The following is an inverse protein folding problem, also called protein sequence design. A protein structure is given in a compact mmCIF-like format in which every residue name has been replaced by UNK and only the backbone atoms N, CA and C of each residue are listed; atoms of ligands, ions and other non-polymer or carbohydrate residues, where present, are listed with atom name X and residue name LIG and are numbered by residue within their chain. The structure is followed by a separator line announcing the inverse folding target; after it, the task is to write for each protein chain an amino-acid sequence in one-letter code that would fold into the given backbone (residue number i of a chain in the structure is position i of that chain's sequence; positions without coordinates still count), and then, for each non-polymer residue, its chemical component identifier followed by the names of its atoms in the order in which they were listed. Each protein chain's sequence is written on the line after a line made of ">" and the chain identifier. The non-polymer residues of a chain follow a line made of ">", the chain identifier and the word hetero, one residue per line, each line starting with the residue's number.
data_IF_804951825267
#
_entry.id   IF_804951825267
#
_cell.length_a   1.000
_cell.length_b   1.000
_cell.length_c   1.000
_cell.angle_alpha   90.00
_cell.angle_beta   90.00
_cell.angle_gamma   90.00
#
_symmetry.space_group_name_H-M   'P 1'
#
loop_
_entity.id
_entity.type
_entity.pdbx_description
1 polymer ?
#
# COMPACT_ATOMS: atom_id res chain seq x y z
N UNK A 1 -3.43 15.20 1.30
CA UNK A 1 -3.47 14.59 2.68
C UNK A 1 -4.74 13.53 2.96
N UNK A 2 -4.29 12.16 2.86
CA UNK A 2 -5.07 11.12 2.90
C UNK A 2 -5.85 11.55 4.39
N UNK A 3 -7.43 11.15 4.12
CA UNK A 3 -8.22 11.38 5.59
C UNK A 3 -7.80 10.48 6.32
N UNK A 4 -7.72 10.79 7.83
CA UNK A 4 -7.42 9.95 8.26
C UNK A 4 -8.52 9.39 8.81
N UNK A 5 -8.68 8.28 9.18
CA UNK A 5 -10.19 7.79 9.85
C UNK A 5 -10.86 8.03 10.56
N UNK A 6 -12.14 8.55 10.93
CA UNK A 6 -12.83 9.70 11.82
C UNK A 6 -12.54 9.04 13.56
N UNK A 7 -11.83 7.60 13.60
CA UNK A 7 -11.84 7.60 15.06
C UNK A 7 -10.43 7.57 15.86
N UNK A 8 -8.87 8.00 14.30
CA UNK A 8 -7.88 8.80 14.69
C UNK A 8 -7.93 9.76 14.77
N UNK A 9 -8.90 10.91 14.07
CA UNK A 9 -9.04 12.08 14.00
C UNK A 9 -9.75 12.62 15.35
N UNK A 10 -11.00 11.95 16.19
CA UNK A 10 -11.52 11.82 17.33
C UNK A 10 -10.71 11.69 18.30
N UNK A 11 -9.30 10.68 18.33
CA UNK A 11 -8.62 10.61 19.52
C UNK A 11 -7.84 11.53 18.93
N UNK A 12 -6.96 12.07 17.78
CA UNK A 12 -6.25 12.93 18.06
C UNK A 12 -6.68 14.40 18.11
N UNK A 13 -7.97 14.53 18.40
CA UNK A 13 -7.87 16.10 18.51
C UNK A 13 -7.71 16.85 19.97
N UNK A 14 -7.80 15.68 20.92
CA UNK A 14 -8.24 16.18 22.22
C UNK A 14 -7.26 16.91 22.87
N UNK A 15 -5.99 17.07 22.10
CA UNK A 15 -4.89 17.85 22.86
C UNK A 15 -3.43 17.69 21.83
N UNK A 16 -2.56 18.87 21.76
CA UNK A 16 -2.29 19.28 21.18
C UNK A 16 -0.75 18.13 21.25
N UNK A 17 -0.20 17.84 22.01
CA UNK A 17 0.65 16.89 22.73
C UNK A 17 0.39 15.65 22.25
N UNK A 18 -0.55 14.92 22.24
CA UNK A 18 -0.72 13.76 21.38
C UNK A 18 -0.66 14.27 19.85
N UNK A 19 -1.21 15.01 19.44
CA UNK A 19 -1.11 15.10 17.71
C UNK A 19 0.37 14.97 17.53
N UNK A 20 1.27 16.09 18.33
CA UNK A 20 2.69 16.31 17.86
C UNK A 20 3.24 14.83 18.36
N UNK A 21 3.08 13.94 19.45
CA UNK A 21 3.42 12.15 19.90
C UNK A 21 3.20 11.46 18.55
N UNK A 22 2.02 11.27 17.89
CA UNK A 22 1.54 10.43 16.88
C UNK A 22 2.45 10.92 15.48
N UNK A 23 2.59 12.73 15.14
CA UNK A 23 3.18 13.05 14.06
C UNK A 23 5.03 12.84 14.54
N UNK A 24 5.54 12.61 15.51
CA UNK A 24 6.85 12.44 15.85
C UNK A 24 6.71 10.49 15.56
N UNK A 25 5.52 9.69 15.84
CA UNK A 25 5.55 8.29 15.55
C UNK A 25 5.65 8.29 14.06
N UNK A 26 4.93 8.64 13.66
CA UNK A 26 5.22 8.37 12.23
C UNK A 26 6.44 8.95 11.28
N UNK A 27 7.20 9.79 11.92
CA UNK A 27 8.44 10.53 11.36
C UNK A 27 9.44 9.05 11.79
N UNK A 28 9.25 8.89 13.35
CA UNK A 28 9.89 7.62 13.92
C UNK A 28 9.80 5.98 12.70
N UNK A 29 8.34 5.92 12.14
CA UNK A 29 8.28 4.58 11.36
C UNK A 29 9.28 4.99 10.08
N UNK A 30 9.12 6.39 9.47
CA UNK A 30 9.80 6.46 8.26
C UNK A 30 11.05 6.30 8.00
N UNK A 31 12.08 6.51 9.26
CA UNK A 31 13.37 6.13 9.24
C UNK A 31 13.21 4.68 9.70
N UNK A 32 12.59 4.55 10.65
CA UNK A 32 13.06 3.01 10.73
C UNK A 32 12.59 2.52 9.35
N UNK A 33 11.69 2.43 8.20
CA UNK A 33 11.51 1.50 7.13
C UNK A 33 12.57 2.03 6.22
N UNK A 34 13.38 3.80 6.53
CA UNK A 34 14.81 3.65 5.55
C UNK A 34 16.07 3.04 6.04
N UNK A 35 15.84 2.59 7.52
CA UNK A 35 16.79 1.84 8.11
C UNK A 35 17.91 3.15 8.23
N UNK A 36 17.53 4.66 8.53
CA UNK A 36 18.20 5.77 8.77
C UNK A 36 18.27 5.93 10.17
N UNK A 37 19.72 6.16 10.54
CA UNK A 37 20.31 6.19 12.01
C UNK A 37 19.78 8.22 12.92
N UNK A 38 19.30 8.66 11.70
CA UNK A 38 19.11 10.41 12.18
C UNK A 38 18.03 10.77 11.53
N UNK A 39 17.08 11.85 12.00
CA UNK A 39 15.95 12.67 11.28
C UNK A 39 16.94 13.82 10.25
N UNK A 40 15.98 14.60 9.85
CA UNK A 40 16.59 15.25 9.00
C UNK A 40 16.71 16.69 9.88
N UNK A 41 16.94 16.36 11.11
CA UNK A 41 17.27 17.72 12.37
C UNK A 41 18.11 17.47 13.02
N UNK A 42 18.79 16.33 12.92
CA UNK A 42 19.96 15.23 13.37
C UNK A 42 19.64 15.27 14.82
N UNK A 43 18.34 14.71 14.86
CA UNK A 43 18.01 13.89 16.30
C UNK A 43 18.53 12.38 15.93
N UNK A 44 18.95 11.52 16.75
CA UNK A 44 19.09 10.09 16.33
C UNK A 44 18.12 9.46 16.99
N UNK A 45 18.36 8.31 16.91
CA UNK A 45 17.34 6.97 16.42
C UNK A 45 16.92 6.71 18.14
N UNK A 46 18.12 6.74 18.56
CA UNK A 46 18.03 6.79 20.42
C UNK A 46 17.33 7.42 20.51
N UNK A 47 17.30 8.47 21.02
CA UNK A 47 16.93 9.76 21.54
C UNK A 47 15.36 10.13 21.15
N UNK A 48 15.20 9.46 19.85
CA UNK A 48 13.37 9.41 19.55
C UNK A 48 13.03 8.01 19.87
N UNK A 49 13.58 7.06 20.29
CA UNK A 49 12.63 6.07 21.02
C UNK A 49 12.79 6.27 22.50
N UNK A 50 13.44 6.94 23.06
CA UNK A 50 13.38 7.52 24.61
C UNK A 50 11.80 8.81 24.79
N UNK A 51 11.97 9.38 23.51
CA UNK A 51 10.84 10.28 23.59
C UNK A 51 9.54 9.79 23.13
N UNK A 52 9.37 8.38 22.28
CA UNK A 52 8.57 7.56 22.14
C UNK A 52 7.98 6.68 23.23
N UNK A 53 9.13 5.79 24.07
CA UNK A 53 9.05 5.46 25.26
C UNK A 53 8.20 6.28 26.24
N UNK A 54 8.44 7.49 26.79
CA UNK A 54 7.63 8.61 27.31
C UNK A 54 5.95 8.75 26.93
N UNK A 55 5.79 8.93 25.71
CA UNK A 55 5.06 9.07 24.86
C UNK A 55 3.96 7.67 25.04
N UNK A 56 4.25 6.96 24.82
CA UNK A 56 3.58 5.44 24.97
C UNK A 56 3.43 4.92 26.45
N UNK A 57 4.11 5.51 27.59
CA UNK A 57 4.20 5.02 28.55
C UNK A 57 2.82 6.22 29.19
N UNK A 58 2.48 6.85 28.66
CA UNK A 58 1.72 8.08 29.01
C UNK A 58 -0.18 8.00 28.06
N UNK A 59 0.27 7.46 26.94
CA UNK A 59 -1.02 6.62 26.55
C UNK A 59 -1.22 5.39 26.79
N UNK A 60 -0.74 4.50 27.69
CA UNK A 60 -1.22 3.58 28.27
C UNK A 60 -1.89 3.54 29.70
N UNK A 61 -1.01 4.59 30.11
CA UNK A 61 -1.37 5.11 31.94
C UNK A 61 -2.84 6.17 31.96
N UNK A 62 -3.35 6.41 30.85
CA UNK A 62 -4.35 7.35 30.35
C UNK A 62 -5.70 6.51 29.88
N UNK A 63 -5.11 5.06 29.36
CA UNK A 63 -6.20 4.37 28.56
C UNK A 63 -6.39 3.42 29.61
N UNK A 64 -5.59 2.59 30.50
CA UNK A 64 -5.97 1.90 31.60
C UNK A 64 -6.15 2.74 32.74
N UNK A 65 -6.47 3.92 32.82
CA UNK A 65 -6.70 4.75 34.09
C UNK A 65 -5.60 4.62 34.58
N UNK A 66 -4.73 3.94 35.18
CA UNK A 66 -3.63 3.37 35.62
C UNK A 66 -2.46 4.10 35.83
N UNK A 67 -1.84 4.47 36.92
CA UNK A 67 0.19 5.56 36.81
C UNK A 67 0.79 4.31 37.42
N UNK A 68 2.30 4.35 36.67
CA UNK A 68 3.18 3.46 37.57
C UNK A 68 3.25 3.75 38.60
N UNK A 69 3.39 4.92 39.17
CA UNK A 69 3.60 5.61 40.42
C UNK A 69 2.66 5.15 41.38
N UNK A 70 1.37 4.46 41.06
CA UNK A 70 0.44 3.68 42.07
C UNK A 70 0.64 2.51 42.54
N UNK A 71 1.70 1.74 41.88
CA UNK A 71 2.06 0.97 42.22
C UNK A 71 3.74 0.33 42.79
N UNK A 72 3.36 -0.67 43.45
CA UNK A 72 4.89 -0.79 44.17
C UNK A 72 6.16 -1.13 43.12
N UNK A 73 6.16 -1.94 42.17
CA UNK A 73 6.97 -1.93 41.16
C UNK A 73 6.44 -2.35 39.72
N UNK A 74 7.53 -1.64 38.82
CA UNK A 74 6.96 -2.33 37.43
C UNK A 74 6.49 -3.53 36.92
N UNK A 75 6.89 -4.95 37.57
CA UNK A 75 5.95 -5.89 37.05
C UNK A 75 4.66 -6.20 38.09
N UNK A 76 3.97 -4.85 39.04
CA UNK A 76 2.66 -5.08 39.65
C UNK A 76 1.80 -4.44 38.37
N UNK A 77 2.58 -2.80 37.70
CA UNK A 77 1.50 -2.75 36.70
C UNK A 77 1.97 -3.54 35.98
N UNK A 78 2.55 -4.07 34.97
CA UNK A 78 2.57 -4.61 33.97
C UNK A 78 1.58 -6.05 33.92
N UNK A 79 1.21 -6.77 35.27
CA UNK A 79 0.63 -7.59 35.55
C UNK A 79 -1.27 -7.19 35.48
N UNK A 80 -1.44 -6.29 35.51
CA UNK A 80 -2.90 -5.75 35.43
C UNK A 80 -2.96 -5.75 33.91
N UNK A 81 -4.43 -6.63 34.08
CA UNK A 81 -5.13 -6.99 32.32
C UNK A 81 -5.59 -5.09 31.52
N UNK A 82 -6.04 -4.62 32.13
CA UNK A 82 -6.24 -3.01 31.49
C UNK A 82 -4.67 -2.69 30.86
N UNK A 83 -3.82 -2.95 31.73
CA UNK A 83 -2.23 -2.11 30.90
C UNK A 83 -2.28 -2.69 29.66
N UNK A 84 -2.41 -4.25 30.03
CA UNK A 84 -1.96 -4.93 28.64
C UNK A 84 -2.70 -4.50 27.60
N UNK A 85 -3.84 -4.51 27.91
CA UNK A 85 -5.17 -4.07 26.22
C UNK A 85 -4.99 -2.70 26.21
N UNK A 86 -4.76 -1.78 27.39
CA UNK A 86 -4.41 -0.32 26.65
C UNK A 86 -2.98 -0.44 25.69
N UNK A 87 -1.77 -1.31 26.27
CA UNK A 87 -0.56 -1.39 25.70
C UNK A 87 -1.09 -1.39 24.07
N UNK A 88 -1.81 -2.96 23.79
CA UNK A 88 -2.07 -3.43 22.50
C UNK A 88 -2.88 -2.20 21.78
N UNK A 89 -3.62 -1.87 22.54
CA UNK A 89 -5.03 -0.99 21.84
C UNK A 89 -4.20 0.61 21.48
N UNK A 90 -2.81 0.51 22.17
CA UNK A 90 -1.89 1.83 21.76
C UNK A 90 -1.67 1.42 19.99
N UNK A 91 -0.89 0.03 19.69
CA UNK A 91 -0.71 -0.46 18.69
C UNK A 91 -1.26 -0.62 17.93
N UNK A 92 -2.58 -0.91 18.19
CA UNK A 92 -3.50 -0.89 17.19
C UNK A 92 -3.78 0.65 16.72
N UNK A 93 -4.06 1.39 17.12
CA UNK A 93 -4.34 2.77 16.73
C UNK A 93 -2.87 3.82 15.90
N UNK A 94 -2.31 3.08 16.25
CA UNK A 94 -1.07 3.45 15.55
C UNK A 94 -1.14 2.41 14.41
N UNK A 95 -1.35 1.50 13.90
CA UNK A 95 -1.57 0.74 12.77
C UNK A 95 -2.68 1.61 12.12
N UNK A 96 -3.52 1.62 12.44
CA UNK A 96 -4.33 2.09 11.86
C UNK A 96 -4.04 3.54 11.16
N UNK A 97 -3.47 4.76 12.04
CA UNK A 97 -2.74 5.76 11.33
C UNK A 97 -1.77 5.56 10.06
N UNK A 98 -1.03 4.86 10.28
CA UNK A 98 0.58 4.62 9.45
C UNK A 98 0.06 3.81 8.30
N UNK A 99 -0.87 2.69 8.55
CA UNK A 99 -1.01 1.88 7.08
C UNK A 99 -1.34 2.84 5.56
N UNK A 100 -2.85 3.32 6.01
CA UNK A 100 -3.37 4.08 4.94
C UNK A 100 -2.52 5.08 4.13
N UNK A 101 -1.64 5.73 4.93
CA UNK A 101 -0.72 6.77 4.55
C UNK A 101 0.54 6.44 3.71
N UNK A 102 1.10 4.88 4.32
CA UNK A 102 2.38 4.78 3.81
C UNK A 102 1.76 3.76 2.06
N UNK A 103 0.60 2.81 2.29
CA UNK A 103 0.27 1.91 1.16
C UNK A 103 -0.52 3.47 -0.47
N UNK A 104 -1.03 4.38 0.27
CA UNK A 104 -1.10 5.61 -0.67
C UNK A 104 -0.29 6.45 -1.20
N UNK A 105 1.22 6.22 -0.25
CA UNK A 105 2.08 6.99 -0.58
C UNK A 105 3.15 5.94 -1.81
N UNK A 106 3.05 4.42 -1.24
CA UNK A 106 3.99 3.93 -2.24
C UNK A 106 3.51 3.47 -3.33
N UNK A 107 2.03 3.25 -3.13
CA UNK A 107 1.24 2.06 -4.29
C UNK A 107 -0.14 2.44 -5.08
N UNK A 108 0.03 4.90 -4.88
CA UNK A 108 -1.17 5.61 -5.16
C UNK A 108 -1.05 5.24 -6.52
N UNK A 109 -0.48 5.15 -7.44
CA UNK A 109 -0.51 4.91 -8.81
C UNK A 109 -1.34 3.78 -9.58
N UNK A 110 -1.55 2.80 -8.71
CA UNK A 110 -1.93 1.41 -9.06
C UNK A 110 -3.08 0.96 -8.43
N UNK A 111 -3.26 1.91 -7.01
CA UNK A 111 -4.25 1.30 -5.87
C UNK A 111 -4.74 2.80 -5.18
N UNK A 112 -6.17 1.94 -5.52
CA UNK A 112 -7.07 2.91 -4.60
C UNK A 112 -7.72 2.98 -3.31
N UNK A 113 -7.64 3.16 -2.25
CA UNK A 113 -7.79 3.17 -1.21
C UNK A 113 -9.08 3.66 -0.22
N UNK A 114 -10.15 3.09 -0.11
CA UNK A 114 -11.11 3.50 0.87
C UNK A 114 -10.96 2.59 1.94
N UNK A 115 -11.27 3.93 3.29
CA UNK A 115 -12.10 3.20 4.86
C UNK A 115 -13.37 3.06 4.86
N UNK A 116 -13.95 2.21 5.13
CA UNK A 116 -15.23 1.89 5.83
C UNK A 116 -15.73 1.40 6.94
N UNK A 117 -16.78 1.30 7.50
CA UNK A 117 -16.83 0.66 8.89
C UNK A 117 -16.89 -0.42 9.49
N UNK A 118 -17.22 -1.38 10.39
CA UNK A 118 -16.84 -2.68 10.70
C UNK A 118 -18.35 -3.24 9.89
N UNK A 119 -18.52 -4.19 9.28
CA UNK A 119 -19.57 -4.92 8.63
C UNK A 119 -20.09 -4.05 7.18
N UNK A 120 -18.74 -3.17 6.44
CA UNK A 120 -19.35 -2.75 5.39
C UNK A 120 -18.93 -3.39 4.31
N UNK A 121 -19.22 -3.31 2.96
CA UNK A 121 -18.15 -3.89 1.98
C UNK A 121 -18.35 -2.63 1.07
N UNK A 122 -17.18 -2.74 -0.28
CA UNK A 122 -16.88 -1.88 -0.88
C UNK A 122 -17.59 -1.95 -2.61
N UNK A 123 -18.99 -1.77 -2.82
CA UNK A 123 -19.53 -1.63 -4.50
C UNK A 123 -18.70 -0.54 -4.94
N UNK A 124 -18.13 -1.55 -6.36
CA UNK A 124 -17.24 -0.75 -7.30
C UNK A 124 -18.28 -0.78 -8.65
N UNK A 125 -18.87 0.42 -8.95
CA UNK A 125 -19.75 0.67 -9.96
C UNK A 125 -18.36 0.29 -11.27
N UNK A 126 -18.31 -0.65 -12.21
CA UNK A 126 -18.16 -0.16 -13.68
C UNK A 126 -18.64 0.39 -14.58
N UNK A 127 -17.66 1.92 -15.25
CA UNK A 127 -18.25 2.43 -16.05
C UNK A 127 -17.88 2.63 -17.38
N UNK A 128 -18.35 1.89 -18.28
CA UNK A 128 -18.44 1.67 -19.16
C UNK A 128 -17.92 2.85 -20.40
N UNK A 129 -16.31 2.62 -20.64
CA UNK A 129 -15.94 3.77 -21.79
C UNK A 129 -16.32 3.55 -23.25
N UNK A 130 -17.18 2.55 -23.62
CA UNK A 130 -17.49 2.37 -24.98
C UNK A 130 -18.21 3.45 -25.40
N UNK A 131 -18.08 3.98 -26.70
CA UNK A 131 -18.20 5.26 -27.13
C UNK A 131 -19.63 4.57 -28.17
N UNK A 132 -20.46 5.72 -27.84
CA UNK A 132 -21.67 5.41 -28.47
C UNK A 132 -21.33 5.27 -30.04
N UNK A 133 -21.48 4.57 -30.81
CA UNK A 133 -21.69 4.49 -32.64
C UNK A 133 -22.14 5.55 -32.76
N UNK A 134 -21.95 6.66 -33.78
CA UNK A 134 -22.00 7.65 -34.16
C UNK A 134 -22.46 7.14 -35.91
N UNK A 135 -23.56 6.42 -36.67
CA UNK A 135 -23.85 6.34 -37.80
C UNK A 135 -24.25 7.28 -38.88
N UNK A 136 -23.26 7.00 -39.47
CA UNK A 136 -23.69 8.88 -40.64
C UNK A 136 -24.91 8.21 -41.71
N UNK A 137 -25.74 9.06 -41.73
CA UNK A 137 -27.09 8.70 -42.53
C UNK A 137 -27.46 10.17 -43.68
N UNK A 138 -28.27 9.94 -44.40
CA UNK A 138 -28.42 10.63 -45.27
C UNK A 138 -29.67 11.49 -44.79
N UNK A 139 -30.01 12.71 -45.01
CA UNK A 139 -31.28 13.55 -44.34
C UNK A 139 -32.69 13.05 -44.27
N UNK A 140 -33.01 11.93 -45.02
CA UNK A 140 -34.06 10.86 -44.91
C UNK A 140 -33.83 9.84 -44.05
N UNK A 141 -32.80 9.29 -43.43
CA UNK A 141 -32.49 8.52 -42.84
C UNK A 141 -33.86 8.23 -41.35
N UNK A 142 -34.43 7.62 -41.61
CA UNK A 142 -35.88 7.56 -40.16
C UNK A 142 -35.54 7.29 -38.46
N UNK A 143 -34.27 6.05 -39.20
CA UNK A 143 -33.73 5.37 -37.32
C UNK A 143 -32.47 5.68 -37.66
N UNK A 144 -31.37 5.37 -36.66
CA UNK A 144 -30.10 5.26 -36.29
C UNK A 144 -30.16 3.65 -35.19
N UNK A 145 -28.76 3.00 -35.28
CA UNK A 145 -28.84 1.84 -34.84
C UNK A 145 -28.52 2.19 -32.95
N UNK A 146 -29.47 1.46 -31.98
CA UNK A 146 -29.24 2.29 -30.98
C UNK A 146 -28.20 1.18 -30.25
N UNK A 147 -27.63 2.26 -29.31
CA UNK A 147 -26.35 1.59 -28.65
C UNK A 147 -26.71 2.02 -27.18
N UNK A 148 -26.96 -0.10 -26.30
CA UNK A 148 -26.98 0.63 -25.01
C UNK A 148 -26.09 0.84 -23.88
N UNK A 149 -26.21 1.06 -23.29
CA UNK A 149 -25.19 1.24 -21.99
C UNK A 149 -25.25 0.08 -21.26
N UNK A 150 -24.23 -0.36 -20.58
CA UNK A 150 -24.33 -1.18 -19.35
C UNK A 150 -23.35 -1.12 -18.63
N UNK A 151 -23.79 -1.06 -17.44
CA UNK A 151 -23.11 -1.14 -16.03
C UNK A 151 -23.07 -2.04 -15.33
N UNK A 152 -21.89 -2.61 -14.94
CA UNK A 152 -21.32 -3.79 -14.26
C UNK A 152 -20.98 -3.04 -12.91
N UNK A 153 -21.13 -4.24 -11.92
CA UNK A 153 -20.86 -4.10 -10.30
C UNK A 153 -20.43 -5.07 -9.67
N UNK A 154 -19.34 -4.71 -8.84
CA UNK A 154 -18.37 -5.80 -8.00
C UNK A 154 -18.64 -5.40 -6.72
N UNK A 155 -18.49 -6.40 -5.98
CA UNK A 155 -18.33 -6.05 -4.17
C UNK A 155 -17.32 -6.41 -3.84
N UNK A 156 -16.35 -5.57 -3.29
CA UNK A 156 -14.99 -6.29 -2.66
C UNK A 156 -15.42 -6.67 -1.41
N UNK A 157 -15.27 -8.12 -0.95
CA UNK A 157 -15.60 -8.44 0.91
C UNK A 157 -14.54 -8.33 1.51
N UNK A 158 -14.11 -7.67 2.43
CA UNK A 158 -13.12 -7.94 3.86
C UNK A 158 -12.71 -9.16 4.32
N UNK A 159 -12.08 -9.53 4.22
CA UNK A 159 -11.36 -10.59 5.11
C UNK A 159 -10.20 -10.41 6.02
N UNK A 160 -10.42 -11.20 6.79
CA UNK A 160 -9.64 -10.83 8.00
C UNK A 160 -8.41 -11.34 8.54
N UNK A 161 -7.32 -10.75 8.51
CA UNK A 161 -6.19 -10.76 8.75
C UNK A 161 -5.62 -10.34 9.92
N UNK A 162 -4.91 -12.06 10.48
CA UNK A 162 -4.00 -11.70 12.14
C UNK A 162 -2.71 -12.04 12.07
N UNK A 163 -1.96 -10.98 12.89
CA UNK A 163 -0.79 -11.23 13.39
C UNK A 163 -0.73 -11.43 14.76
N UNK A 164 0.10 -12.90 15.21
CA UNK A 164 0.07 -13.31 17.00
C UNK A 164 1.69 -12.87 17.24
N UNK A 165 1.86 -11.85 18.47
CA UNK A 165 2.99 -11.60 18.50
C UNK A 165 3.20 -11.76 20.00
N UNK A 166 4.46 -12.30 20.60
CA UNK A 166 4.62 -12.42 21.36
C UNK A 166 5.70 -11.45 22.45
N UNK A 167 5.62 -10.93 23.24
CA UNK A 167 6.59 -9.84 23.85
C UNK A 167 6.44 -9.65 25.34
N UNK A 168 7.75 -9.54 26.29
CA UNK A 168 7.33 -9.49 27.39
C UNK A 168 6.99 -8.04 28.17
N UNK A 169 5.75 -7.42 28.51
CA UNK A 169 5.80 -6.16 28.58
C UNK A 169 6.66 -5.69 29.40
N UNK A 170 7.01 -6.09 30.61
CA UNK A 170 7.83 -5.66 31.53
C UNK A 170 9.29 -5.37 30.88
N UNK A 171 9.92 -6.23 30.42
CA UNK A 171 11.33 -5.66 29.29
C UNK A 171 10.90 -4.95 28.57
N UNK A 172 9.86 -4.51 28.04
CA UNK A 172 9.74 -3.60 26.90
C UNK A 172 9.58 -2.32 27.98
N UNK A 173 8.77 -1.73 28.96
CA UNK A 173 8.53 -1.02 30.31
C UNK A 173 9.91 -0.39 30.54
N UNK A 174 10.50 -1.61 30.89
CA UNK A 174 11.69 -1.15 31.54
C UNK A 174 12.66 -0.70 30.83
N UNK A 175 12.92 -0.52 29.16
CA UNK A 175 13.46 -0.05 28.34
C UNK A 175 14.52 -0.89 27.96
N UNK A 176 14.26 -2.25 28.02
CA UNK A 176 15.52 -3.47 27.46
C UNK A 176 14.83 -3.58 26.09
N UNK A 177 13.38 -3.80 25.93
CA UNK A 177 13.24 -3.53 24.45
C UNK A 177 12.36 -2.23 24.02
N UNK A 178 12.93 -1.91 22.47
CA UNK A 178 12.30 -0.91 21.80
C UNK A 178 10.83 -1.16 21.58
N UNK A 179 9.78 -0.27 22.70
CA UNK A 179 7.89 -0.59 21.85
C UNK A 179 8.18 -0.23 20.92
N UNK A 180 8.51 1.41 20.86
CA UNK A 180 8.54 1.72 19.36
C UNK A 180 8.88 0.58 17.71
N UNK A 181 10.12 0.24 18.00
CA UNK A 181 10.43 -0.77 16.86
C UNK A 181 9.77 -1.83 16.97
N UNK A 182 9.06 -2.55 18.33
CA UNK A 182 7.85 -3.47 18.50
C UNK A 182 6.86 -3.37 17.40
N UNK A 183 5.79 -2.09 17.86
CA UNK A 183 4.84 -1.41 16.82
C UNK A 183 5.49 -1.38 15.53
N UNK A 184 6.40 -0.55 15.21
CA UNK A 184 6.75 -0.62 13.94
C UNK A 184 7.15 -1.78 12.75
N UNK A 185 7.67 -3.04 13.46
CA UNK A 185 7.82 -3.80 12.86
C UNK A 185 6.42 -5.30 12.65
N UNK A 186 5.61 -4.95 13.70
CA UNK A 186 4.28 -5.33 13.37
C UNK A 186 3.66 -4.21 12.50
N UNK A 187 3.37 -3.21 12.54
CA UNK A 187 2.87 -2.68 11.23
C UNK A 187 3.22 -2.61 9.76
N UNK A 188 5.13 -3.00 9.71
CA UNK A 188 5.27 -2.86 8.62
C UNK A 188 5.10 -4.27 7.96
N UNK A 189 4.65 -5.67 9.12
CA UNK A 189 4.51 -6.98 8.55
C UNK A 189 3.11 -7.09 7.65
N UNK A 190 2.44 -6.10 8.55
CA UNK A 190 0.77 -5.73 7.76
C UNK A 190 0.85 -5.35 7.01
N UNK A 191 1.55 -4.12 6.52
CA UNK A 191 1.69 -3.08 5.37
C UNK A 191 2.35 -3.56 4.18
N UNK A 192 3.33 -5.27 4.55
CA UNK A 192 3.97 -5.87 3.81
C UNK A 192 2.93 -6.66 3.16
N UNK A 193 2.28 -6.90 3.79
CA UNK A 193 1.28 -8.54 3.71
C UNK A 193 0.30 -7.36 2.69
N UNK A 194 -0.39 -6.56 2.83
CA UNK A 194 -0.81 -5.70 2.28
C UNK A 194 -0.42 -5.32 0.68
N UNK A 195 0.81 -4.90 0.59
CA UNK A 195 1.05 -4.56 -0.49
C UNK A 195 1.64 -5.76 -1.56
N UNK A 196 1.71 -7.01 -0.71
CA UNK A 196 1.74 -8.41 -1.53
C UNK A 196 0.48 -9.04 -2.04
N UNK A 197 -0.26 -8.81 -1.63
CA UNK A 197 -1.78 -9.21 -1.90
C UNK A 197 -2.20 -8.13 -2.99
N UNK A 198 -2.04 -6.36 -3.03
CA UNK A 198 -2.38 -5.56 -3.98
C UNK A 198 -1.41 -6.15 -5.37
N UNK A 199 0.05 -6.09 -5.22
CA UNK A 199 0.08 -6.66 -6.24
C UNK A 199 0.21 -8.59 -7.04
N UNK A 200 -0.62 -8.76 -5.94
CA UNK A 200 -1.26 -10.54 -6.59
C UNK A 200 -2.19 -10.13 -7.40
N UNK A 201 -3.34 -9.78 -7.16
CA UNK A 201 -4.50 -8.58 -7.58
C UNK A 201 -4.04 -8.09 -8.92
N UNK A 202 -3.06 -7.18 -8.55
CA UNK A 202 -3.04 -6.43 -9.84
C UNK A 202 -1.86 -7.54 -10.87
N UNK A 203 -1.42 -8.07 -10.28
CA UNK A 203 -0.37 -9.16 -11.14
C UNK A 203 -1.60 -10.04 -12.11
N UNK A 204 -2.30 -10.70 -11.25
CA UNK A 204 -3.32 -11.72 -11.98
C UNK A 204 -4.59 -10.83 -12.71
N UNK A 205 -4.76 -9.06 -12.99
CA UNK A 205 -5.42 -8.62 -13.91
C UNK A 205 -4.45 -8.36 -14.95
N UNK A 206 -3.42 -8.13 -14.75
CA UNK A 206 -2.34 -8.08 -16.06
C UNK A 206 -2.20 -9.29 -16.82
N UNK A 207 -2.54 -10.52 -15.97
CA UNK A 207 -1.94 -11.55 -17.19
C UNK A 207 -3.33 -11.89 -17.56
N UNK A 208 -4.62 -11.74 -17.09
CA UNK A 208 -5.79 -11.67 -17.77
C UNK A 208 -6.02 -11.25 -19.15
N UNK A 209 -4.96 -10.38 -19.30
CA UNK A 209 -5.74 -9.26 -20.75
C UNK A 209 -5.40 -9.75 -21.72
N UNK A 210 -6.40 -9.31 -22.69
CA UNK A 210 -6.06 -10.50 -24.32
C UNK A 210 -4.90 -10.07 -25.00
N UNK A 211 -4.19 -11.33 -24.88
CA UNK A 211 -3.32 -11.72 -25.71
C UNK A 211 -3.07 -12.21 -26.81
N UNK A 212 -4.41 -12.28 -27.98
CA UNK A 212 -4.54 -12.36 -28.67
C UNK A 212 -4.18 -11.26 -30.02
N UNK A 213 -3.24 -11.81 -30.98
CA UNK A 213 -2.50 -10.88 -32.08
C UNK A 213 -3.79 -10.04 -32.78
N UNK A 214 -3.62 -8.83 -33.19
CA UNK A 214 -4.56 -7.92 -33.39
C UNK A 214 -4.80 -6.42 -32.91
N UNK A 215 -5.99 -6.28 -33.17
CA UNK A 215 -6.79 -4.87 -32.75
C UNK A 215 -6.99 -4.54 -30.92
N UNK A 216 -7.51 -6.06 -30.69
CA UNK A 216 -7.45 -6.20 -29.13
C UNK A 216 -6.32 -6.42 -27.96
N UNK A 217 -5.21 -6.46 -28.94
CA UNK A 217 -3.71 -6.96 -28.03
C UNK A 217 -3.60 -6.08 -27.02
N UNK A 218 -3.34 -6.82 -26.01
CA UNK A 218 -3.46 -5.62 -25.18
C UNK A 218 -1.76 -6.02 -24.08
N UNK A 219 -1.10 -7.55 -24.40
CA UNK A 219 -0.14 -8.34 -23.86
C UNK A 219 0.64 -8.89 -24.80
N UNK A 220 1.51 -8.12 -25.19
CA UNK A 220 2.68 -7.86 -25.96
C UNK A 220 4.17 -8.93 -25.68
N UNK A 221 4.37 -9.78 -26.64
CA UNK A 221 5.64 -10.32 -26.30
C UNK A 221 6.95 -10.23 -26.50
N UNK A 222 7.92 -9.50 -26.02
CA UNK A 222 9.07 -9.15 -26.82
C UNK A 222 9.43 -7.69 -26.55
N UNK A 223 9.97 -7.07 -25.68
CA UNK A 223 10.09 -5.66 -26.19
C UNK A 223 11.01 -5.20 -27.59
N UNK A 224 9.87 -4.08 -27.98
CA UNK A 224 10.46 -3.61 -29.33
C UNK A 224 10.13 -2.04 -29.45
N UNK A 225 10.49 -0.48 -29.31
CA UNK A 225 10.78 0.89 -29.31
C UNK A 225 9.07 1.01 -30.20
N UNK A 226 9.01 0.35 -31.33
CA UNK A 226 7.83 0.57 -31.76
C UNK A 226 6.54 0.12 -31.50
N UNK A 227 6.46 -1.49 -31.08
CA UNK A 227 5.35 -2.24 -30.12
C UNK A 227 5.15 -1.57 -29.03
N UNK A 228 6.37 -0.54 -28.12
CA UNK A 228 6.08 -0.39 -26.82
C UNK A 228 5.04 0.94 -27.06
N UNK A 229 5.64 1.71 -28.27
CA UNK A 229 4.99 3.07 -28.75
C UNK A 229 3.69 2.95 -28.70
N UNK A 230 3.23 2.03 -29.63
CA UNK A 230 1.75 1.52 -30.49
C UNK A 230 1.34 1.09 -29.34
N UNK A 231 1.43 -0.15 -28.34
CA UNK A 231 0.88 0.28 -27.30
C UNK A 231 0.31 1.08 -26.27
N UNK A 232 1.57 1.99 -26.02
CA UNK A 232 0.89 2.67 -24.93
C UNK A 232 -0.23 4.22 -25.64
N UNK A 233 -0.03 4.72 -26.56
CA UNK A 233 -0.71 5.07 -28.21
C UNK A 233 -2.24 4.81 -27.61
N UNK A 234 -2.49 3.27 -27.85
CA UNK A 234 -3.76 2.76 -27.63
C UNK A 234 -4.42 2.86 -26.44
N UNK A 235 -3.24 2.19 -25.42
CA UNK A 235 -3.88 2.92 -23.93
C UNK A 235 -4.32 4.25 -23.50
N UNK A 236 -3.60 4.87 -24.73
CA UNK A 236 -3.83 6.24 -24.50
C UNK A 236 -5.37 6.77 -24.46
N UNK A 237 -5.72 6.55 -25.78
CA UNK A 237 -6.44 7.10 -26.94
C UNK A 237 -7.40 6.19 -26.18
N UNK A 238 -7.91 4.86 -25.50
CA UNK A 238 -8.89 4.39 -25.07
C UNK A 238 -9.17 4.85 -23.91
N UNK A 239 -8.44 5.19 -22.76
CA UNK A 239 -8.27 6.22 -21.34
C UNK A 239 -9.23 7.86 -21.57
N UNK A 240 -9.42 8.11 -22.96
CA UNK A 240 -9.43 9.66 -23.44
C UNK A 240 -8.18 10.48 -23.58
N UNK A 241 -7.27 10.21 -23.76
CA UNK A 241 -5.99 10.54 -23.52
C UNK A 241 -5.33 10.81 -22.86
N UNK A 242 -5.64 10.05 -21.37
CA UNK A 242 -4.61 10.66 -20.35
C UNK A 242 -3.17 10.00 -20.94
N UNK A 243 -2.23 10.71 -20.29
CA UNK A 243 -0.72 10.63 -20.45
C UNK A 243 -0.72 8.93 -20.22
N UNK A 244 0.27 8.13 -20.64
CA UNK A 244 0.70 6.68 -20.55
C UNK A 244 1.94 6.50 -19.30
N UNK A 245 2.02 5.54 -18.76
CA UNK A 245 3.24 5.35 -17.89
C UNK A 245 4.10 4.17 -17.68
N UNK A 246 4.62 4.19 -18.07
CA UNK A 246 5.52 2.61 -18.27
C UNK A 246 5.68 2.32 -16.58
N UNK A 247 5.20 0.79 -16.20
CA UNK A 247 5.96 0.74 -14.66
C UNK A 247 6.48 -0.72 -14.41
N UNK A 248 7.29 -0.79 -13.76
CA UNK A 248 7.98 -2.19 -13.56
C UNK A 248 8.94 -2.36 -12.63
N UNK A 249 9.50 -3.22 -12.42
CA UNK A 249 10.61 -3.42 -11.15
C UNK A 249 11.86 -2.83 -12.44
N UNK A 250 13.14 -2.04 -11.60
CA UNK A 250 14.28 -1.81 -12.15
C UNK A 250 14.72 -2.36 -13.10
N UNK A 251 15.21 -3.57 -12.71
CA UNK A 251 15.36 -4.61 -14.01
C UNK A 251 14.79 -4.68 -15.36
N UNK A 252 13.60 -4.92 -15.09
CA UNK A 252 12.60 -5.08 -16.12
C UNK A 252 13.15 -3.73 -17.00
N UNK A 253 12.31 -2.58 -16.37
CA UNK A 253 12.58 -1.03 -16.72
C UNK A 253 14.54 -0.88 -17.84
N UNK A 254 15.07 -1.39 -16.90
CA UNK A 254 16.55 -1.58 -17.52
C UNK A 254 16.66 -1.85 -19.07
N UNK A 255 15.87 -2.66 -18.98
CA UNK A 255 15.72 -3.41 -20.82
C UNK A 255 14.80 -2.71 -21.79
N UNK A 256 14.59 -1.43 -21.27
CA UNK A 256 13.88 -0.34 -22.16
C UNK A 256 14.81 0.23 -23.20
N UNK A 257 15.20 0.42 -23.91
CA UNK A 257 16.48 0.78 -24.49
C UNK A 257 15.76 1.83 -25.97
N UNK A 258 15.95 2.33 -26.51
CA UNK A 258 16.33 3.22 -28.13
C UNK A 258 16.78 1.81 -28.99
N UNK A 259 16.24 2.06 -30.19
CA UNK A 259 16.85 0.94 -31.35
C UNK A 259 17.87 1.54 -31.58
N UNK A 260 18.19 2.54 -31.37
CA UNK A 260 19.64 3.82 -32.21
C UNK A 260 20.72 3.49 -31.36
N UNK A 261 21.75 2.95 -31.89
CA UNK A 261 22.93 2.99 -31.01
C UNK A 261 23.48 4.09 -30.32
N UNK A 262 23.00 5.32 -31.19
CA UNK A 262 23.89 6.40 -31.00
C UNK A 262 23.30 7.18 -30.02
N UNK A 263 21.56 7.09 -30.01
CA UNK A 263 21.08 7.69 -28.61
C UNK A 263 21.33 6.58 -27.50
N UNK A 264 21.48 5.34 -27.21
CA UNK A 264 22.14 5.04 -26.30
C UNK A 264 23.43 5.25 -25.53
N UNK A 265 24.14 6.17 -26.75
CA UNK A 265 25.45 6.59 -26.10
C UNK A 265 25.17 7.73 -25.12
N UNK A 266 24.66 8.59 -26.00
CA UNK A 266 23.94 9.98 -25.23
C UNK A 266 23.20 10.01 -24.15
N UNK A 267 22.55 8.80 -23.69
CA UNK A 267 21.99 8.46 -22.42
C UNK A 267 22.79 8.04 -21.52
N UNK A 268 23.63 7.37 -22.05
CA UNK A 268 24.62 6.65 -20.80
C UNK A 268 24.59 7.42 -19.54
N UNK A 269 25.03 8.87 -19.61
CA UNK A 269 24.75 9.53 -18.28
C UNK A 269 23.62 9.12 -17.15
N UNK A 270 22.55 9.47 -17.69
CA UNK A 270 21.28 9.12 -16.98
C UNK A 270 20.99 7.45 -16.22
N UNK A 271 21.08 6.48 -17.37
CA UNK A 271 21.23 5.35 -17.54
C UNK A 271 22.12 4.85 -16.13
N UNK A 272 23.28 5.44 -16.35
CA UNK A 272 24.34 4.63 -15.27
C UNK A 272 24.33 5.43 -13.47
N UNK A 273 23.28 6.41 -13.65
CA UNK A 273 22.96 6.77 -12.36
C UNK A 273 21.55 6.43 -11.68
N UNK A 274 20.66 6.10 -12.72
CA UNK A 274 19.33 5.34 -12.24
C UNK A 274 19.73 3.94 -12.44
N UNK A 275 19.90 3.54 -13.37
CA UNK A 275 19.75 2.27 -13.75
C UNK A 275 18.79 1.70 -15.11
N UNK A 276 18.54 2.96 -15.43
CA UNK A 276 16.92 2.58 -16.95
C UNK A 276 16.79 4.54 -17.08
N UNK A 277 16.16 4.24 -18.06
CA UNK A 277 15.25 5.72 -18.74
C UNK A 277 14.26 6.10 -17.63
N UNK A 278 14.25 7.77 -17.49
CA UNK A 278 12.71 8.14 -17.09
C UNK A 278 12.08 8.66 -17.62
N UNK A 279 12.49 8.66 -18.92
CA UNK A 279 11.45 9.05 -19.99
C UNK A 279 12.01 8.21 -20.88
N UNK A 280 11.01 7.74 -21.82
CA UNK A 280 10.98 6.57 -22.77
C UNK A 280 10.22 7.45 -24.19
N UNK A 281 10.78 7.76 -25.13
CA UNK A 281 10.24 8.68 -26.14
C UNK A 281 9.06 9.61 -25.87
N UNK A 282 8.90 10.56 -24.68
CA UNK A 282 7.53 11.04 -24.08
C UNK A 282 6.86 10.42 -23.24
N UNK A 283 7.12 9.15 -22.91
CA UNK A 283 6.69 8.20 -21.92
C UNK A 283 6.93 8.48 -20.44
N UNK A 284 7.03 8.50 -19.49
CA UNK A 284 7.39 8.33 -18.34
C UNK A 284 7.52 7.00 -17.88
N UNK A 285 8.37 6.62 -16.98
CA UNK A 285 8.75 5.32 -16.65
C UNK A 285 9.13 5.53 -15.01
N UNK A 286 7.99 4.57 -14.39
CA UNK A 286 7.79 4.75 -12.74
C UNK A 286 8.38 3.21 -12.34
N UNK A 287 9.57 3.22 -11.39
CA UNK A 287 10.00 1.75 -10.63
C UNK A 287 8.95 1.47 -9.57
N UNK A 288 8.09 0.11 -9.60
CA UNK A 288 7.94 -0.33 -8.78
C UNK A 288 8.73 -1.22 -7.40
N UNK A 289 9.00 -0.60 -6.71
CA UNK A 289 9.74 -1.53 -5.55
C UNK A 289 9.11 -2.94 -5.24
N UNK A 290 10.08 -3.79 -5.02
CA UNK A 290 9.94 -5.27 -5.13
C UNK A 290 9.66 -5.18 -3.39
N UNK A 291 8.83 -6.08 -2.88
CA UNK A 291 8.07 -6.46 -2.00
C UNK A 291 8.55 -8.23 -1.76
N UNK A 292 8.54 -8.47 -0.58
CA UNK A 292 9.36 -9.88 -0.27
C UNK A 292 8.45 -10.78 -0.12
N UNK A 293 8.45 -12.11 -0.53
CA UNK A 293 7.73 -13.03 -0.57
C UNK A 293 7.68 -14.15 0.89
N UNK A 294 6.87 -13.67 1.32
CA UNK A 294 6.74 -14.31 2.75
C UNK A 294 6.42 -15.78 2.93
N UNK A 295 6.44 -16.01 1.68
CA UNK A 295 6.02 -17.81 1.25
C UNK A 295 7.52 -18.44 1.21
N UNK A 296 8.52 -17.63 0.99
CA UNK A 296 9.87 -18.08 0.46
C UNK A 296 10.81 -17.78 0.83
N UNK A 297 12.19 -18.23 1.30
CA UNK A 297 12.90 -17.26 1.38
C UNK A 297 13.99 -16.84 0.85
N UNK A 298 14.34 -15.36 0.73
CA UNK A 298 14.83 -14.33 0.01
C UNK A 298 13.69 -14.03 -1.22
N UNK A 299 12.75 -14.69 -1.55
CA UNK A 299 11.93 -14.70 -2.69
C UNK A 299 11.15 -12.82 -2.47
N UNK A 300 10.91 -12.52 -3.97
CA UNK A 300 10.52 -11.34 -3.93
C UNK A 300 9.30 -11.34 -5.28
N UNK A 301 8.06 -10.79 -5.07
CA UNK A 301 6.74 -11.15 -5.95
C UNK A 301 6.86 -10.40 -6.94
N UNK A 302 7.56 -9.15 -7.46
CA UNK A 302 7.28 -8.57 -8.43
C UNK A 302 8.08 -9.50 -9.90
N UNK A 303 7.36 -9.60 -10.66
CA UNK A 303 8.03 -10.38 -11.66
C UNK A 303 9.21 -9.21 -12.78
N UNK A 304 9.74 -9.66 -12.75
CA UNK A 304 10.97 -8.82 -13.34
C UNK A 304 11.51 -8.85 -14.90
N UNK A 305 9.98 -9.59 -15.38
CA UNK A 305 10.36 -10.22 -17.05
C UNK A 305 9.10 -9.25 -17.44
N UNK A 306 8.39 -8.03 -16.92
CA UNK A 306 6.98 -7.52 -16.98
C UNK A 306 7.39 -6.23 -16.89
N UNK A 307 6.95 -5.08 -17.82
CA UNK A 307 6.50 -3.93 -17.62
C UNK A 307 4.88 -3.48 -17.95
N UNK A 308 4.41 -2.82 -17.34
CA UNK A 308 3.30 -2.72 -17.34
C UNK A 308 2.97 -1.10 -17.98
N UNK A 309 1.80 -0.94 -18.61
CA UNK A 309 1.49 0.31 -19.44
C UNK A 309 0.16 0.52 -18.69
N UNK A 310 0.02 1.74 -18.12
CA UNK A 310 -1.13 2.04 -17.21
C UNK A 310 -1.35 4.00 -17.66
N UNK A 311 -2.25 4.31 -17.18
CA UNK A 311 -2.49 5.37 -17.22
C UNK A 311 -2.98 6.31 -15.69
N UNK A 312 -2.26 6.50 -14.76
CA UNK A 312 -2.56 6.84 -13.59
C UNK A 312 -3.40 8.06 -13.19
N UNK A 313 -3.88 8.73 -14.22
CA UNK A 313 -4.87 9.72 -14.12
C UNK A 313 -6.21 9.24 -14.01
N UNK A 314 -6.64 8.08 -14.39
CA UNK A 314 -7.57 7.68 -15.04
C UNK A 314 -8.22 6.70 -13.60
N UNK A 315 -8.91 5.31 -13.59
CA UNK A 315 -9.62 5.03 -12.78
C UNK A 315 -8.57 4.09 -12.32
N UNK A 316 -8.16 3.31 -11.27
CA UNK A 316 -7.02 2.76 -10.37
C UNK A 316 -7.29 1.56 -10.80
N UNK A 317 -6.21 0.33 -10.66
CA UNK A 317 -6.60 -0.84 -11.71
C UNK A 317 -7.11 -1.46 -10.34
N UNK A 318 -6.35 -1.59 -8.89
CA UNK A 318 -6.58 -1.96 -7.45
C UNK A 318 -7.52 -1.29 -6.85
N UNK A 319 -8.92 -1.66 -6.23
CA UNK A 319 -9.09 -1.02 -4.96
C UNK A 319 -8.74 -2.14 -3.89
N UNK A 320 -8.53 -1.34 -2.99
CA UNK A 320 -8.52 -1.95 -1.54
C UNK A 320 -9.54 -0.98 -0.26
N UNK A 321 -10.06 -1.86 0.16
CA UNK A 321 -11.14 -1.42 1.13
C UNK A 321 -10.48 -1.79 2.28
N UNK A 322 -10.61 -1.34 3.39
CA UNK A 322 -9.56 -1.48 4.69
C UNK A 322 -10.98 -1.22 5.63
N UNK A 323 -11.91 -2.31 6.24
CA UNK A 323 -12.57 -1.90 7.11
C UNK A 323 -12.18 -1.83 8.94
N UNK A 324 -13.04 -0.53 8.96
CA UNK A 324 -12.57 -0.36 10.47
C UNK A 324 -11.34 -0.05 11.09
N UNK A 325 -11.23 -0.73 12.48
CA UNK A 325 -10.06 -0.07 12.88
C UNK A 325 -9.34 -1.60 13.48
N UNK A 326 -7.99 -1.23 13.76
CA UNK A 326 -7.22 -2.59 14.14
C UNK A 326 -7.92 -3.07 15.19
N UNK A 327 -8.28 -4.38 15.50
CA UNK A 327 -8.89 -5.07 16.89
C UNK A 327 -7.42 -5.98 17.50
N UNK A 328 -7.14 -5.67 18.81
CA UNK A 328 -6.29 -6.25 19.93
C UNK A 328 -6.72 -7.30 20.52
N UNK A 329 -6.26 -8.42 20.62
CA UNK A 329 -6.71 -9.18 21.87
C UNK A 329 -5.41 -9.29 22.75
N UNK A 330 -5.55 -9.97 23.61
CA UNK A 330 -4.56 -10.24 24.37
C UNK A 330 -4.60 -11.77 25.09
N UNK A 331 -3.74 -12.68 25.36
CA UNK A 331 -3.89 -13.51 25.86
C UNK A 331 -4.23 -13.91 27.56
N UNK A 332 -4.78 -14.04 28.10
CA UNK A 332 -4.28 -14.11 29.79
C UNK A 332 -2.96 -15.18 30.40
N UNK A 333 -2.32 -14.52 31.00
CA UNK A 333 -1.29 -15.22 31.71
C UNK A 333 -1.26 -16.70 32.00
N UNK A 334 -2.86 -17.35 32.15
CA UNK A 334 -3.38 -18.76 32.87
C UNK A 334 -2.60 -20.00 31.80
N UNK A 335 -2.59 -19.73 30.62
CA UNK A 335 -2.21 -20.20 29.45
C UNK A 335 -0.23 -20.42 29.62
N UNK A 336 0.54 -19.49 29.75
CA UNK A 336 1.75 -19.49 29.33
C UNK A 336 2.32 -19.35 30.65
N UNK A 337 3.24 -20.78 30.84
CA UNK A 337 4.09 -20.52 31.57
C UNK A 337 4.94 -19.62 31.56
N UNK A 338 5.21 -18.98 30.89
CA UNK A 338 6.54 -18.37 30.18
C UNK A 338 6.09 -16.59 30.55
N UNK A 339 6.49 -15.75 31.07
CA UNK A 339 5.63 -14.51 31.59
C UNK A 339 5.66 -14.01 30.12
N UNK A 340 5.45 -14.12 28.83
CA UNK A 340 5.53 -13.42 28.00
C UNK A 340 4.29 -13.21 27.46
N UNK A 341 3.92 -11.94 27.30
CA UNK A 341 2.24 -12.23 26.69
C UNK A 341 2.04 -11.93 25.63
N UNK A 342 1.20 -12.84 25.23
CA UNK A 342 0.75 -13.02 23.43
C UNK A 342 -0.92 -12.42 23.39
N UNK A 343 -0.32 -11.37 22.31
CA UNK A 343 -1.41 -10.40 21.59
C UNK A 343 -1.80 -10.79 20.12
N UNK A 344 -2.62 -10.98 19.60
CA UNK A 344 -3.26 -10.98 18.15
C UNK A 344 -3.96 -9.21 17.93
N UNK A 345 -3.52 -9.30 16.85
CA UNK A 345 -3.83 -7.84 16.28
C UNK A 345 -4.47 -8.50 14.57
N UNK A 346 -5.74 -8.05 14.83
CA UNK A 346 -6.65 -8.33 13.74
C UNK A 346 -6.87 -6.78 13.04
N UNK A 347 -6.75 -7.11 11.89
CA UNK A 347 -6.62 -6.09 10.45
C UNK A 347 -7.61 -6.79 9.44
N UNK A 348 -8.83 -6.53 9.16
CA UNK A 348 -9.57 -6.30 8.48
C UNK A 348 -9.29 -5.86 7.37
N UNK A 349 -9.10 -6.24 5.95
CA UNK A 349 -9.53 -5.23 4.72
C UNK A 349 -9.46 -6.69 3.79
N UNK A 350 -9.76 -5.47 2.39
CA UNK A 350 -10.11 -6.80 1.07
C UNK A 350 -9.66 -6.25 -0.13
N UNK A 351 -8.88 -6.95 -1.21
CA UNK A 351 -8.19 -5.83 -2.14
C UNK A 351 -9.02 -6.84 -3.36
N UNK A 352 -8.89 -5.96 -4.67
CA UNK A 352 -9.89 -6.52 -5.97
C UNK A 352 -9.47 -5.46 -6.78
N UNK A 353 -8.75 -6.35 -8.06
CA UNK A 353 -8.89 -5.36 -9.37
C UNK A 353 -10.00 -5.80 -9.87
N UNK A 354 -10.11 -4.17 -10.62
CA UNK A 354 -11.73 -3.95 -10.92
C UNK A 354 -10.90 -2.48 -11.50
N UNK A 355 -11.13 -2.48 -12.57
CA UNK A 355 -11.12 -0.71 -13.35
C UNK A 355 -11.81 -0.87 -14.30
N UNK A 356 -12.08 0.26 -14.52
CA UNK A 356 -12.80 0.71 -15.89
C UNK A 356 -11.91 1.02 -17.34
N UNK A 357 -10.70 1.61 -16.64
CA UNK A 357 -9.35 2.24 -17.51
C UNK A 357 -8.54 0.47 -18.39
N UNK A 358 -8.09 0.64 -19.47
CA UNK A 358 -7.32 0.25 -20.24
C UNK A 358 -6.28 0.44 -19.65
N UNK A 359 -5.55 -0.92 -19.64
CA UNK A 359 -3.95 -0.64 -19.58
C UNK A 359 -3.24 -2.40 -20.67
N UNK A 360 -1.71 -2.31 -20.50
CA UNK A 360 -1.32 -3.16 -21.13
C UNK A 360 0.11 -3.48 -20.62
N UNK A 361 0.20 -4.73 -21.11
CA UNK A 361 1.43 -5.37 -20.62
C UNK A 361 2.63 -6.16 -21.89
N UNK A 362 3.88 -5.52 -21.80
CA UNK A 362 4.88 -6.49 -22.82
C UNK A 362 5.58 -7.27 -21.29
N UNK A 363 5.96 -8.53 -21.86
CA UNK A 363 6.39 -9.70 -21.53
C UNK A 363 7.98 -9.73 -21.96
N UNK A 364 9.43 -9.55 -21.48
CA UNK A 364 10.31 -9.81 -21.71
C UNK A 364 10.61 -10.49 -21.81
N UNK A 365 11.19 -11.29 -22.72
CA UNK A 365 11.75 -12.67 -23.59
C UNK A 365 12.77 -12.72 -22.60
#
# INVERSE_FOLDING_TARGET
>A
MAKLPNNVLAFTADSAERKEGYTNFIEYYSLYKEGKTQNANGVSFSEMNDKMLTFFSDEIARLSGKKQSDCADLAQYCNFSDVKEAAFAVVGMLTDLIIPDALIKDLGMIAEIKNGGWGDSLKVELKPRDLFIVSKGGRNRRTYDITRQFKGEKTIVPEVHGITVGVSLYDVLKGTYSLAEFVSKAVLSIETQMKYDIYDAFAAAMNALPNSVGASQLRISGFSQDTAIALAQKVQAWNGGAKPVFLGTKLALSKILPASTNTRILLGDEYVKVGYMRDFMGISTVELEQVVDNTSEFAVKLDDAKIYVICPGTDKMVKVFIEGSTLSNVESNYTNANLQQTATLYKSYGVGAISSALAGVIELS
#
